data_IF_028757085333
#
_entry.id   IF_028757085333
#
_cell.length_a   1.000
_cell.length_b   1.000
_cell.length_c   1.000
_cell.angle_alpha   90.00
_cell.angle_beta   90.00
_cell.angle_gamma   90.00
#
_symmetry.space_group_name_H-M   'P 1'
#
loop_
_entity.id
_entity.type
_entity.pdbx_description
1 polymer ?
#
# COMPACT_ATOMS: atom_id res chain seq x y z
N UNK A 1 -2.70 -10.83 19.54
CA UNK A 1 -1.24 -10.82 18.93
C UNK A 1 -1.84 -10.88 17.55
N UNK A 2 -1.22 -10.06 16.90
CA UNK A 2 -1.66 -10.12 14.75
C UNK A 2 -0.81 -11.01 14.87
N UNK A 3 -1.99 -12.10 13.13
CA UNK A 3 -1.66 -12.82 12.90
C UNK A 3 0.09 -13.16 12.25
N UNK A 4 0.66 -13.85 12.03
CA UNK A 4 1.68 -14.04 11.50
C UNK A 4 1.95 -13.45 10.29
N UNK A 5 0.70 -13.88 9.32
CA UNK A 5 0.48 -13.37 7.43
C UNK A 5 0.30 -12.36 7.58
N UNK A 6 -0.58 -11.09 8.24
CA UNK A 6 -0.72 -9.75 8.76
C UNK A 6 0.60 -9.25 9.41
N UNK A 7 1.09 -9.88 9.78
CA UNK A 7 2.80 -9.30 9.92
C UNK A 7 3.53 -9.08 8.84
N UNK A 8 3.64 -10.12 8.51
CA UNK A 8 4.14 -10.64 7.02
C UNK A 8 3.89 -9.52 5.90
N UNK A 9 2.27 -8.91 5.43
CA UNK A 9 1.86 -8.72 4.61
C UNK A 9 2.09 -7.30 4.80
N UNK A 10 2.20 -6.57 6.25
CA UNK A 10 2.67 -5.53 6.34
C UNK A 10 3.86 -4.85 6.39
N UNK A 11 4.94 -5.88 6.87
CA UNK A 11 6.33 -5.73 6.62
C UNK A 11 7.09 -5.71 4.91
N UNK A 12 6.22 -7.04 3.97
CA UNK A 12 7.15 -6.75 2.72
C UNK A 12 6.28 -5.77 1.75
N UNK A 13 5.15 -5.45 2.21
CA UNK A 13 4.03 -4.63 0.98
C UNK A 13 3.39 -3.56 1.13
N UNK A 14 2.95 -3.78 2.73
CA UNK A 14 1.95 -2.54 3.24
C UNK A 14 2.79 -1.85 4.18
N UNK A 15 4.37 -1.68 3.92
CA UNK A 15 5.45 -1.27 4.24
C UNK A 15 5.00 0.50 5.07
N UNK A 16 4.40 1.34 4.84
CA UNK A 16 3.33 2.61 4.70
C UNK A 16 2.60 2.89 5.13
N UNK A 17 2.23 3.28 5.96
CA UNK A 17 0.66 4.33 6.37
C UNK A 17 -0.03 5.02 4.87
N UNK A 18 1.13 5.00 3.98
CA UNK A 18 -0.07 5.53 2.77
C UNK A 18 -0.42 4.61 2.07
N UNK A 19 0.33 3.35 1.62
CA UNK A 19 0.00 1.84 1.36
C UNK A 19 -1.36 1.20 1.99
N UNK A 20 -1.28 1.50 3.34
CA UNK A 20 -2.28 1.16 3.88
C UNK A 20 -3.47 1.89 3.70
N UNK A 21 -3.30 3.34 3.48
CA UNK A 21 -4.63 3.88 3.29
C UNK A 21 -5.14 3.58 1.63
N UNK A 22 -3.89 3.56 0.83
CA UNK A 22 -4.57 3.21 -0.29
C UNK A 22 -5.20 1.49 -0.42
N UNK A 23 -4.71 0.80 0.17
CA UNK A 23 -5.05 -0.70 -0.05
C UNK A 23 -6.69 -0.59 0.74
N UNK A 24 -6.81 0.54 2.06
CA UNK A 24 -8.50 0.57 2.29
C UNK A 24 -9.27 1.40 1.42
N UNK A 25 -8.65 2.09 0.66
CA UNK A 25 -9.42 3.08 0.17
C UNK A 25 -9.89 1.98 -1.35
N UNK A 26 -8.85 1.66 -2.08
CA UNK A 26 -9.14 0.37 -2.77
C UNK A 26 -9.96 -0.85 -2.37
N UNK A 27 -10.30 -0.92 -1.54
CA UNK A 27 -10.72 -2.40 -0.99
C UNK A 27 -12.81 -1.61 -1.13
N UNK A 28 -12.77 -0.45 -0.29
CA UNK A 28 -14.08 -0.42 -0.32
C UNK A 28 -14.58 0.17 -1.69
N UNK A 29 -13.72 0.36 -3.06
CA UNK A 29 -14.29 0.58 -4.50
C UNK A 29 -13.55 -0.91 -4.90
N UNK A 30 -14.17 -1.86 -4.99
CA UNK A 30 -14.03 -3.35 -5.30
C UNK A 30 -13.63 -3.30 -7.38
N UNK A 31 -14.47 -1.92 -7.73
CA UNK A 31 -14.73 -2.51 -9.27
C UNK A 31 -14.29 -0.98 -9.93
N UNK A 32 -13.53 -0.21 -9.45
CA UNK A 32 -12.93 0.79 -10.60
C UNK A 32 -11.53 0.88 -11.00
N UNK A 33 -11.37 1.32 -12.02
CA UNK A 33 -9.72 1.61 -12.55
C UNK A 33 -9.69 3.03 -11.78
N UNK A 34 -8.27 3.32 -11.26
CA UNK A 34 -7.80 4.62 -10.97
C UNK A 34 -6.60 4.65 -11.10
N UNK A 35 -6.21 6.40 -10.89
CA UNK A 35 -4.99 6.73 -11.39
C UNK A 35 -4.48 7.34 -9.90
N UNK A 36 -3.05 8.25 -10.12
CA UNK A 36 -2.63 8.62 -8.86
C UNK A 36 -3.56 9.97 -8.48
N UNK A 37 -3.58 10.91 -9.58
CA UNK A 37 -4.42 11.82 -9.24
C UNK A 37 -5.41 11.83 -8.72
N UNK A 38 -6.74 10.94 -9.15
CA UNK A 38 -7.38 11.00 -8.35
C UNK A 38 -7.44 10.04 -6.72
N UNK A 39 -6.50 9.13 -6.67
CA UNK A 39 -6.11 8.86 -5.71
C UNK A 39 -5.80 10.15 -4.61
N UNK A 40 -5.00 10.61 -5.11
CA UNK A 40 -3.88 11.40 -4.16
C UNK A 40 -5.14 12.49 -3.65
N UNK A 41 -6.44 13.20 -4.67
CA UNK A 41 -7.42 13.70 -4.24
C UNK A 41 -8.06 13.39 -3.50
N UNK A 42 -8.49 12.45 -3.50
CA UNK A 42 -9.02 11.49 -2.07
C UNK A 42 -8.48 10.91 -0.66
N UNK A 43 -7.50 10.86 -1.16
CA UNK A 43 -6.41 10.55 0.21
C UNK A 43 -5.91 12.23 0.94
N UNK A 44 -6.27 13.32 0.18
CA UNK A 44 -5.83 14.10 0.56
C UNK A 44 -4.31 14.35 1.01
N UNK A 45 -3.49 13.64 -0.08
CA UNK A 45 -1.84 13.53 0.13
C UNK A 45 -1.21 13.76 -1.30
N UNK A 46 0.33 14.10 -1.17
CA UNK A 46 1.12 14.43 -2.72
C UNK A 46 0.59 13.67 -3.44
N UNK A 47 1.02 13.80 -4.51
CA UNK A 47 0.57 12.86 -5.86
C UNK A 47 1.69 12.13 -6.05
N UNK A 48 3.00 12.48 -5.92
CA UNK A 48 4.12 12.03 -5.85
C UNK A 48 4.01 10.79 -5.03
N UNK A 49 3.72 10.76 -4.03
CA UNK A 49 4.32 9.81 -3.01
C UNK A 49 2.98 8.78 -3.16
N UNK A 50 1.57 9.18 -3.22
CA UNK A 50 0.42 8.09 -4.09
C UNK A 50 0.93 7.64 -5.21
N UNK A 51 1.63 8.08 -6.50
CA UNK A 51 1.70 7.51 -7.76
C UNK A 51 3.39 6.28 -7.37
N UNK A 52 4.04 7.08 -6.05
CA UNK A 52 5.20 5.87 -5.94
C UNK A 52 4.34 4.82 -5.17
N UNK A 53 3.80 5.11 -4.32
CA UNK A 53 3.13 3.89 -3.56
C UNK A 53 2.51 2.81 -4.15
N UNK A 54 1.74 3.26 -5.37
CA UNK A 54 1.14 2.69 -6.28
C UNK A 54 1.80 1.98 -7.24
N UNK A 55 3.19 2.29 -7.68
CA UNK A 55 3.72 1.92 -8.79
C UNK A 55 4.46 0.82 -7.11
N UNK A 56 4.93 1.35 -6.61
CA UNK A 56 5.85 -0.55 -5.19
C UNK A 56 4.16 -1.59 -5.29
N UNK A 57 3.04 -1.16 -4.59
CA UNK A 57 2.24 -2.04 -4.46
C UNK A 57 1.84 -2.80 -6.06
N UNK A 58 1.95 -2.43 -7.49
CA UNK A 58 2.33 -2.87 -8.19
C UNK A 58 2.85 -3.65 -8.74
N UNK A 59 3.91 -3.70 -8.39
CA UNK A 59 5.45 -4.34 -8.29
C UNK A 59 5.40 -5.76 -7.48
N UNK A 60 5.07 -5.59 -6.04
CA UNK A 60 4.42 -6.65 -5.22
C UNK A 60 3.46 -7.36 -5.12
N UNK A 61 3.01 -7.31 -6.92
CA UNK A 61 1.47 -7.98 -6.93
C UNK A 61 0.18 -7.74 -6.40
N UNK A 62 -0.11 -6.41 -6.08
CA UNK A 62 -1.50 -5.77 -5.09
C UNK A 62 -2.19 -5.39 -6.21
N UNK A 63 -1.90 -4.84 -7.43
CA UNK A 63 -2.19 -3.95 -8.40
C UNK A 63 -1.92 -4.77 -9.80
N UNK A 64 -2.68 -4.22 -10.60
CA UNK A 64 -2.96 -4.65 -12.28
C UNK A 64 -2.56 -3.05 -12.49
N UNK A 65 -1.29 -3.32 -13.67
CA UNK A 65 -1.09 -1.83 -14.33
C UNK A 65 -1.72 -1.73 -15.55
N UNK A 66 -2.45 -0.95 -15.57
CA UNK A 66 -2.93 -0.46 -17.05
C UNK A 66 -2.78 0.59 -17.35
N UNK A 67 -1.62 0.08 -18.31
CA UNK A 67 -0.95 1.43 -19.27
C UNK A 67 -1.66 1.66 -20.33
N UNK A 68 -2.00 3.15 -20.35
CA UNK A 68 -2.93 3.95 -21.24
C UNK A 68 -1.76 4.58 -22.33
N UNK A 69 -2.13 4.84 -23.46
CA UNK A 69 -0.96 5.47 -24.40
C UNK A 69 -1.45 6.81 -24.29
N UNK A 70 -0.60 7.57 -24.47
CA UNK A 70 -0.64 9.10 -23.95
C UNK A 70 -1.05 9.59 -22.64
N UNK A 71 -1.36 8.89 -21.39
CA UNK A 71 -1.97 9.04 -20.43
C UNK A 71 -0.91 8.50 -18.92
N UNK A 72 -1.56 8.90 -17.48
CA UNK A 72 -1.08 8.59 -16.54
C UNK A 72 -1.46 6.88 -16.81
N UNK A 73 -0.57 6.28 -15.88
CA UNK A 73 -1.22 4.70 -15.75
C UNK A 73 -2.31 5.04 -14.88
N UNK A 74 -3.29 3.76 -14.94
CA UNK A 74 -3.81 3.58 -13.87
C UNK A 74 -3.82 2.17 -13.86
N UNK A 75 -4.30 1.62 -12.59
CA UNK A 75 -4.04 0.93 -11.23
C UNK A 75 -5.77 -0.05 -11.36
N UNK A 76 -5.86 -1.21 -11.31
CA UNK A 76 -6.56 -1.95 -10.75
C UNK A 76 -6.68 -2.52 -9.61
N UNK A 77 -7.55 -2.60 -8.35
CA UNK A 77 -7.34 -3.60 -7.63
C UNK A 77 -7.81 -5.30 -7.79
N UNK A 78 -6.17 -6.11 -8.02
CA UNK A 78 -5.66 -7.51 -8.32
C UNK A 78 -5.22 -8.14 -7.84
N UNK A 79 -5.15 -8.42 -6.09
CA UNK A 79 -4.29 -9.14 -5.72
C UNK A 79 -4.17 -10.60 -5.63
N UNK A 80 -2.64 -10.78 -6.05
CA UNK A 80 -2.06 -12.29 -6.17
C UNK A 80 -2.78 -13.10 -5.04
N UNK A 81 -3.12 -14.36 -5.43
CA UNK A 81 -3.44 -14.94 -4.48
C UNK A 81 -3.32 -15.39 -3.15
N UNK A 82 -2.13 -14.80 -2.92
CA UNK A 82 -0.64 -15.17 -1.37
C UNK A 82 -1.33 -14.01 -0.75
N UNK A 83 -2.04 -12.86 -1.20
CA UNK A 83 -2.47 -11.57 -0.20
C UNK A 83 -4.02 -11.55 -0.07
N UNK A 84 -4.62 -12.62 -0.90
CA UNK A 84 -6.13 -11.90 -0.47
C UNK A 84 -6.53 -12.46 1.03
N UNK A 85 -6.04 -13.50 1.23
CA UNK A 85 -6.28 -14.12 2.87
C UNK A 85 -5.78 -12.68 3.74
N UNK A 86 -4.38 -12.39 3.75
CA UNK A 86 -3.93 -11.71 4.96
C UNK A 86 -4.66 -10.45 4.48
N UNK A 87 -5.02 -9.82 3.20
CA UNK A 87 -5.50 -8.06 3.04
C UNK A 87 -7.24 -8.34 4.00
N UNK A 88 -8.07 -9.35 3.51
CA UNK A 88 -9.59 -9.76 4.07
C UNK A 88 -8.72 -9.75 5.54
N UNK A 89 -7.90 -10.43 6.32
CA UNK A 89 -7.96 -10.24 7.67
C UNK A 89 -7.41 -8.74 8.22
N UNK A 90 -6.58 -8.21 7.18
CA UNK A 90 -6.29 -6.76 7.83
C UNK A 90 -7.85 -6.02 8.17
N UNK A 91 -8.34 -6.15 6.81
CA UNK A 91 -9.69 -5.58 6.39
C UNK A 91 -10.30 -5.26 8.01
N UNK A 92 -10.99 -7.09 8.24
CA UNK A 92 -11.74 -7.46 9.29
C UNK A 92 -11.26 -7.06 10.30
N UNK A 93 -9.92 -6.91 10.68
CA UNK A 93 -9.10 -5.90 11.84
C UNK A 93 -9.41 -4.82 12.03
N UNK A 94 -9.09 -4.11 10.88
CA UNK A 94 -9.01 -2.26 10.81
C UNK A 94 -10.37 -1.65 11.68
N UNK A 95 -11.46 -3.14 11.60
CA UNK A 95 -12.43 -2.23 12.80
C UNK A 95 -12.02 -2.41 13.92
N UNK A 96 -11.50 -2.69 14.66
CA UNK A 96 -10.85 -3.04 16.06
C UNK A 96 -9.83 -1.81 16.35
N UNK A 97 -10.53 -1.27 16.97
CA UNK A 97 -9.42 0.00 17.58
C UNK A 97 -8.17 -0.04 17.63
N UNK A 98 -8.28 -1.12 18.41
CA UNK A 98 -7.26 -1.78 19.40
C UNK A 98 -5.58 -2.42 18.50
N UNK A 99 -6.60 -3.52 17.79
CA UNK A 99 -5.80 -3.80 16.11
C UNK A 99 -5.34 -2.64 15.22
N UNK A 100 -6.37 -1.49 14.56
CA UNK A 100 -5.79 -0.39 14.09
C UNK A 100 -4.93 0.35 14.50
N UNK A 101 -4.32 0.49 15.84
CA UNK A 101 -3.76 1.20 16.64
C UNK A 101 -2.06 0.59 16.76
N UNK A 102 -2.29 -1.13 16.73
CA UNK A 102 -1.15 -1.58 16.47
C UNK A 102 -0.77 -1.66 15.33
N UNK A 103 -1.50 -1.69 14.16
CA UNK A 103 -1.16 -1.56 12.11
C UNK A 103 -0.42 -0.40 12.39
N UNK A 104 -0.92 0.71 13.08
CA UNK A 104 -0.46 1.95 12.63
C UNK A 104 1.05 1.99 13.27
N UNK A 105 1.45 1.86 14.74
CA UNK A 105 2.55 1.52 15.61
C UNK A 105 3.80 0.44 14.61
N UNK A 106 2.80 -0.19 14.24
CA UNK A 106 4.22 -0.91 13.26
C UNK A 106 4.76 -0.39 12.33
N UNK A 107 3.76 -0.01 11.77
CA UNK A 107 3.92 0.94 10.41
C UNK A 107 4.80 2.08 10.96
N UNK A 108 4.58 3.01 11.41
CA UNK A 108 5.82 3.58 12.25
C UNK A 108 6.93 3.36 12.39
N UNK A 109 6.58 2.14 13.16
CA UNK A 109 8.28 1.68 13.77
C UNK A 109 8.86 1.18 12.13
N UNK A 110 8.66 0.46 11.60
CA UNK A 110 9.03 0.42 10.27
C UNK A 110 9.48 1.81 9.38
N UNK A 111 8.75 2.69 9.13
CA UNK A 111 8.87 4.04 8.60
C UNK A 111 10.02 4.83 9.79
N UNK A 112 10.31 4.65 10.18
CA UNK A 112 11.38 5.44 10.93
C UNK A 112 12.73 4.30 10.83
N UNK A 113 12.69 3.16 10.35
CA UNK A 113 13.62 2.36 10.26
C UNK A 113 13.98 2.66 8.27
N UNK A 114 13.14 2.37 7.72
CA UNK A 114 12.92 2.68 6.29
C UNK A 114 13.94 3.41 5.61
N UNK A 115 13.53 4.93 6.21
CA UNK A 115 14.25 6.09 5.75
C UNK A 115 15.77 6.06 5.82
N UNK A 116 16.10 5.40 7.02
CA UNK A 116 17.37 5.07 6.97
C UNK A 116 18.22 4.10 6.00
N UNK A 117 17.57 2.63 6.15
CA UNK A 117 17.86 1.94 4.81
C UNK A 117 17.91 1.89 3.17
N UNK A 118 16.27 3.13 2.99
CA UNK A 118 16.12 3.07 1.83
C UNK A 118 17.15 4.37 0.99
N UNK A 119 17.49 5.11 1.87
CA UNK A 119 18.79 6.31 1.95
C UNK A 119 20.03 5.21 1.50
N UNK A 120 20.44 4.35 2.09
CA UNK A 120 21.30 3.25 1.85
C UNK A 120 21.33 2.64 0.44
N UNK A 121 19.76 2.57 -0.22
CA UNK A 121 20.23 2.02 -1.15
C UNK A 121 20.53 2.67 -2.44
N UNK A 122 19.77 3.98 -2.23
CA UNK A 122 20.39 5.42 -3.33
C UNK A 122 21.54 5.79 -3.21
N UNK A 123 22.33 5.65 -2.31
CA UNK A 123 23.49 5.90 -1.94
C UNK A 123 24.60 4.97 -3.33
N UNK A 124 24.26 4.29 -4.01
CA UNK A 124 25.02 3.16 -4.78
C UNK A 124 24.70 3.15 -6.31
N UNK A 125 23.81 4.33 -6.61
CA UNK A 125 23.86 3.95 -8.37
C UNK A 125 24.89 5.34 -9.01
N UNK A 126 26.08 4.94 -9.08
CA UNK A 126 26.97 5.70 -10.11
C UNK A 126 26.68 5.27 -11.52
#
# INVERSE_FOLDING_TARGET
MLDTRLQYLLRSVIDSPVKLHILLTLHIQVQGRINAEQLSERLCRDVWSVSQALREMAEDGLLEVLNIAGSSPAYRFQPRSEYIVPINDLINSYDDPIARSMMHHILREMSGYTAVRRASHVSNVW
#
